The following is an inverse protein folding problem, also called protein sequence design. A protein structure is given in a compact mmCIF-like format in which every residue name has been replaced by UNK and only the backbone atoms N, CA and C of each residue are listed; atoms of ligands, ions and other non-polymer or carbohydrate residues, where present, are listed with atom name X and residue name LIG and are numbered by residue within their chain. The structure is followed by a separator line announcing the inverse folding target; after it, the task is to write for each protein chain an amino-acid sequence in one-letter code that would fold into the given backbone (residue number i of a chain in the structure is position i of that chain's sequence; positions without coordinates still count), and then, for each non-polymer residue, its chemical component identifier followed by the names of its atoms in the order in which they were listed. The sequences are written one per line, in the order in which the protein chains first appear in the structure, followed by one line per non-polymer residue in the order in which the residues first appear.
data_IF_833407574396
#
_entry.id   IF_833407574396
#
_cell.length_a   1.000
_cell.length_b   1.000
_cell.length_c   1.000
_cell.angle_alpha   90.00
_cell.angle_beta   90.00
_cell.angle_gamma   90.00
#
_symmetry.space_group_name_H-M   'P 1'
#
loop_
_entity.id
_entity.type
_entity.pdbx_description
1 polymer ?
#
# COMPACT_ATOMS: atom_id res chain seq x y z
N UNK A 1 -44.03 9.34 -55.11
CA UNK A 1 -42.40 8.65 -54.52
C UNK A 1 -41.65 9.47 -53.60
N UNK A 2 -42.32 9.33 -52.19
CA UNK A 2 -41.88 9.77 -51.30
C UNK A 2 -39.99 9.17 -50.71
N UNK A 3 -39.15 10.60 -51.04
CA UNK A 3 -38.01 9.91 -51.27
C UNK A 3 -37.74 10.23 -49.40
N UNK A 4 -37.26 8.98 -48.47
CA UNK A 4 -36.58 8.71 -47.39
C UNK A 4 -35.84 9.07 -47.52
N UNK A 5 -35.14 10.65 -46.34
CA UNK A 5 -34.10 10.99 -46.17
C UNK A 5 -33.49 9.98 -45.58
N UNK A 6 -32.27 9.46 -45.92
CA UNK A 6 -31.17 8.54 -45.55
C UNK A 6 -29.99 9.01 -44.05
N UNK A 7 -30.69 10.17 -43.47
CA UNK A 7 -29.54 10.99 -42.50
C UNK A 7 -30.81 10.63 -41.03
N UNK A 8 -30.89 9.90 -40.43
CA UNK A 8 -31.52 9.90 -38.93
C UNK A 8 -30.69 8.42 -38.03
N UNK A 9 -29.90 8.61 -38.32
CA UNK A 9 -28.82 7.73 -37.27
C UNK A 9 -29.48 8.32 -35.89
N UNK A 10 -29.71 7.09 -34.78
CA UNK A 10 -29.88 7.90 -33.96
C UNK A 10 -28.97 8.31 -32.77
N UNK A 11 -28.66 9.57 -32.69
CA UNK A 11 -27.84 10.10 -31.54
C UNK A 11 -28.34 9.82 -30.19
N UNK A 12 -28.38 8.82 -29.61
CA UNK A 12 -29.39 8.22 -28.20
C UNK A 12 -28.23 7.47 -27.64
N UNK A 13 -27.30 7.48 -27.60
CA UNK A 13 -26.11 6.77 -26.69
C UNK A 13 -25.07 7.14 -26.53
N UNK A 14 -23.88 8.18 -26.96
CA UNK A 14 -22.64 8.41 -26.94
C UNK A 14 -22.23 9.19 -25.74
N UNK A 15 -23.30 10.23 -24.88
CA UNK A 15 -23.33 11.02 -23.54
C UNK A 15 -23.16 10.31 -22.64
N UNK A 16 -23.92 9.30 -22.10
CA UNK A 16 -24.06 8.25 -21.52
C UNK A 16 -23.28 7.03 -21.12
N UNK A 17 -22.34 7.08 -22.21
CA UNK A 17 -21.49 6.06 -22.66
C UNK A 17 -19.96 7.06 -22.14
N UNK A 18 -19.89 8.14 -21.79
CA UNK A 18 -18.77 8.88 -21.87
C UNK A 18 -19.04 9.44 -20.48
N UNK A 19 -20.18 9.82 -19.92
CA UNK A 19 -20.22 9.99 -18.32
C UNK A 19 -19.82 8.75 -17.41
N UNK A 20 -20.29 7.12 -18.05
CA UNK A 20 -19.90 6.09 -17.11
C UNK A 20 -18.44 5.82 -17.97
N UNK A 21 -17.27 6.12 -18.23
CA UNK A 21 -16.07 6.43 -18.61
C UNK A 21 -15.60 7.14 -17.46
N UNK A 22 -16.02 8.16 -17.61
CA UNK A 22 -15.66 9.57 -16.45
C UNK A 22 -15.55 9.44 -15.04
N UNK A 23 -16.53 8.37 -15.11
CA UNK A 23 -16.91 8.11 -13.40
C UNK A 23 -16.24 6.73 -13.20
N UNK A 24 -15.48 5.68 -13.77
CA UNK A 24 -14.61 4.81 -14.19
C UNK A 24 -13.15 5.07 -13.78
N UNK A 25 -12.80 6.32 -14.55
CA UNK A 25 -11.94 6.70 -14.40
C UNK A 25 -11.30 7.64 -13.66
N UNK A 26 -12.25 8.59 -13.15
CA UNK A 26 -12.71 8.89 -11.50
C UNK A 26 -12.39 8.16 -10.63
N UNK A 27 -13.18 7.05 -10.15
CA UNK A 27 -12.88 6.28 -9.14
C UNK A 27 -11.36 5.47 -9.26
N UNK A 28 -10.79 4.86 -10.82
CA UNK A 28 -9.45 3.99 -10.89
C UNK A 28 -8.92 4.67 -10.91
N UNK A 29 -8.66 5.80 -11.19
CA UNK A 29 -7.28 7.35 -10.89
C UNK A 29 -7.61 8.11 -9.86
N UNK A 30 -8.85 8.19 -8.87
CA UNK A 30 -8.35 8.44 -7.45
C UNK A 30 -6.96 8.15 -6.75
N UNK A 31 -6.91 9.22 -6.30
CA UNK A 31 -5.33 9.20 -5.40
C UNK A 31 -5.88 8.06 -4.34
N UNK A 32 -6.74 8.15 -3.45
CA UNK A 32 -7.10 7.01 -2.63
C UNK A 32 -7.07 5.80 -3.15
N UNK A 33 -7.57 5.17 -4.18
CA UNK A 33 -7.51 4.05 -4.94
C UNK A 33 -6.09 3.51 -5.28
N UNK A 34 -5.43 4.13 -5.94
CA UNK A 34 -4.03 3.87 -6.09
C UNK A 34 -2.74 3.97 -4.85
N UNK A 35 -3.25 4.85 -4.16
CA UNK A 35 -2.30 4.70 -3.09
C UNK A 35 -2.77 3.98 -1.59
N UNK A 36 -3.45 3.61 -1.78
CA UNK A 36 -4.52 2.67 -0.49
C UNK A 36 -4.85 1.30 -1.15
N UNK A 37 -5.97 1.48 -2.12
CA UNK A 37 -6.72 0.13 -3.02
C UNK A 37 -5.46 -0.61 -3.25
N UNK A 38 -4.26 0.11 -4.49
CA UNK A 38 -3.60 -0.79 -4.88
C UNK A 38 -2.29 -2.11 -3.81
N UNK A 39 -1.89 -1.19 -2.58
CA UNK A 39 -1.45 -1.57 -1.28
C UNK A 39 -2.16 -3.04 -0.76
N UNK A 40 -3.35 -2.24 -0.68
CA UNK A 40 -4.10 -3.40 0.03
C UNK A 40 -4.48 -4.49 -0.65
N UNK A 41 -4.47 -4.69 -1.98
CA UNK A 41 -4.77 -5.21 -2.98
C UNK A 41 -3.73 -6.59 -3.06
N UNK A 42 -2.29 -5.73 -3.13
CA UNK A 42 -1.37 -6.47 -3.44
C UNK A 42 -1.13 -7.42 -1.77
N UNK A 43 -1.68 -7.00 -0.52
CA UNK A 43 -1.50 -7.53 0.66
C UNK A 43 -2.30 -8.43 0.80
N UNK A 44 -3.90 -8.49 0.29
CA UNK A 44 -4.67 -9.22 0.09
C UNK A 44 -4.82 -10.55 -1.30
N UNK A 45 -3.77 -10.20 -2.00
CA UNK A 45 -3.14 -11.15 -3.14
C UNK A 45 -1.98 -11.78 -2.54
N UNK A 46 -1.13 -11.53 -1.58
CA UNK A 46 0.15 -12.28 -1.30
C UNK A 46 -0.61 -12.80 0.15
N UNK A 47 -1.70 -12.57 0.99
CA UNK A 47 -2.30 -13.76 1.59
C UNK A 47 -2.76 -14.90 0.89
N UNK A 48 -3.52 -14.25 -0.12
CA UNK A 48 -4.06 -15.20 -0.92
C UNK A 48 -3.74 -16.66 -1.50
N UNK A 49 -2.43 -15.86 -2.35
CA UNK A 49 -1.12 -16.68 -2.73
C UNK A 49 -0.60 -17.52 -1.29
N UNK A 50 -0.76 -17.07 -0.71
CA UNK A 50 0.12 -17.94 0.26
C UNK A 50 -0.72 -19.18 1.12
N UNK A 51 -2.30 -18.55 1.09
CA UNK A 51 -3.33 -19.49 1.20
C UNK A 51 -3.68 -20.29 0.43
N UNK A 52 -3.88 -20.31 -0.98
CA UNK A 52 -4.05 -21.11 -1.97
C UNK A 52 -2.73 -22.15 -2.47
N UNK A 53 -1.68 -21.29 -2.46
CA UNK A 53 -0.35 -22.41 -2.57
C UNK A 53 -0.51 -23.13 -1.08
N UNK A 54 -0.76 -23.33 -0.36
CA UNK A 54 -1.18 -23.81 0.88
C UNK A 54 -1.34 -25.25 0.40
N UNK A 55 -0.73 -26.41 0.22
CA UNK A 55 -0.78 -27.92 0.29
C UNK A 55 -0.78 -28.48 1.27
N UNK A 56 -1.89 -28.22 2.07
CA UNK A 56 -2.09 -28.23 3.69
C UNK A 56 -2.48 -29.86 3.96
N UNK A 57 -2.44 -31.19 4.40
CA UNK A 57 -2.66 -32.02 4.97
C UNK A 57 -2.24 -32.22 6.77
N UNK A 58 -1.17 -31.65 6.77
CA UNK A 58 -0.73 -31.63 8.31
C UNK A 58 0.31 -30.70 9.43
N UNK A 59 0.92 -29.58 8.41
CA UNK A 59 1.74 -29.06 9.15
C UNK A 59 1.45 -27.84 9.43
N UNK A 60 1.99 -27.35 11.11
CA UNK A 60 1.65 -26.74 12.39
C UNK A 60 2.67 -25.19 11.50
N UNK A 61 2.12 -24.18 11.87
CA UNK A 61 2.69 -22.69 11.39
C UNK A 61 4.37 -23.39 12.18
N UNK A 62 4.89 -22.92 10.42
CA UNK A 62 6.71 -22.86 10.45
C UNK A 62 7.10 -21.51 10.69
N UNK A 63 8.44 -21.70 11.29
CA UNK A 63 9.09 -20.60 11.28
C UNK A 63 9.61 -19.45 10.07
N UNK A 64 9.20 -19.70 9.26
CA UNK A 64 9.10 -19.09 8.17
C UNK A 64 7.96 -18.22 7.64
N UNK A 65 6.95 -18.52 8.14
CA UNK A 65 5.66 -18.09 7.99
C UNK A 65 5.15 -16.53 9.36
N UNK A 66 6.18 -15.78 8.89
CA UNK A 66 6.82 -14.35 9.56
C UNK A 66 4.78 -13.66 9.36
N UNK A 67 4.78 -13.06 10.51
CA UNK A 67 3.42 -12.19 10.00
C UNK A 67 3.77 -11.52 8.90
N UNK A 68 2.43 -11.36 8.35
CA UNK A 68 2.37 -10.32 7.54
C UNK A 68 2.39 -8.51 7.48
N UNK A 69 2.24 -8.15 8.82
CA UNK A 69 2.78 -6.91 8.80
C UNK A 69 4.16 -6.50 8.78
N UNK A 70 5.02 -7.29 8.87
CA UNK A 70 6.01 -6.73 8.20
C UNK A 70 6.37 -7.07 6.63
N UNK A 71 5.84 -7.56 5.74
CA UNK A 71 5.56 -7.01 4.43
C UNK A 71 5.17 -6.00 4.27
N UNK A 72 4.00 -5.63 5.09
CA UNK A 72 3.20 -4.25 5.13
C UNK A 72 4.06 -3.71 5.28
N UNK A 73 4.60 -3.53 6.15
CA UNK A 73 5.82 -2.24 6.52
C UNK A 73 6.58 -2.08 5.17
N UNK A 74 7.39 -3.15 4.95
CA UNK A 74 8.32 -3.14 3.66
C UNK A 74 7.61 -2.20 2.51
N UNK A 75 6.26 -2.56 2.21
CA UNK A 75 5.46 -1.76 1.00
C UNK A 75 5.30 -0.37 1.72
N UNK A 76 4.88 -0.54 2.75
CA UNK A 76 4.74 1.47 2.68
C UNK A 76 6.26 2.24 2.86
N UNK A 77 7.26 0.87 3.35
CA UNK A 77 8.76 1.77 3.07
C UNK A 77 8.82 2.11 1.58
N UNK A 78 9.07 1.07 0.94
CA UNK A 78 8.70 1.26 -0.37
C UNK A 78 8.20 2.61 -1.20
N UNK A 79 6.70 2.54 -1.14
CA UNK A 79 5.60 3.61 -1.45
C UNK A 79 6.30 4.97 -0.48
N UNK A 80 7.17 4.96 0.74
CA UNK A 80 7.66 6.64 1.16
C UNK A 80 8.75 6.59 0.51
N UNK A 81 9.46 5.80 -0.01
CA UNK A 81 10.88 5.80 -0.46
C UNK A 81 10.54 6.88 -2.15
N UNK A 82 9.67 6.15 -3.11
CA UNK A 82 9.25 6.50 -3.71
C UNK A 82 8.43 7.84 -3.98
N UNK A 83 7.51 8.14 -3.62
CA UNK A 83 7.35 9.69 -3.10
C UNK A 83 8.15 10.51 -2.87
N UNK A 84 8.96 10.17 -1.68
CA UNK A 84 10.00 11.19 -1.16
C UNK A 84 10.99 11.54 -2.47
N UNK A 85 11.11 10.34 -3.30
CA UNK A 85 12.48 11.14 -4.03
C UNK A 85 11.97 12.26 -5.07
N UNK A 86 10.29 12.44 -5.17
CA UNK A 86 10.10 13.99 -5.99
C UNK A 86 10.14 14.57 -5.08
N UNK A 87 9.82 14.79 -3.82
CA UNK A 87 10.05 16.03 -3.18
C UNK A 87 11.29 16.53 -2.51
N UNK A 88 12.20 15.42 -2.48
CA UNK A 88 13.77 15.99 -2.61
C UNK A 88 13.92 16.51 -3.93
N UNK A 89 13.73 15.91 -5.15
CA UNK A 89 14.37 16.59 -6.26
C UNK A 89 13.64 18.09 -6.30
N UNK A 90 12.68 18.36 -5.81
CA UNK A 90 12.11 19.55 -5.70
C UNK A 90 12.67 20.44 -4.69
N UNK A 91 13.03 19.76 -3.67
CA UNK A 91 13.84 20.59 -2.62
C UNK A 91 15.23 21.60 -2.51
N UNK A 92 16.00 20.93 -4.17
CA UNK A 92 17.09 20.70 -4.08
C UNK A 92 16.93 22.18 -5.41
N UNK A 93 15.83 22.54 -5.54
CA UNK A 93 16.07 23.60 -7.12
C UNK A 93 16.54 24.98 -6.18
N UNK A 94 17.05 25.80 -6.51
CA UNK A 94 17.29 26.98 -6.39
C UNK A 94 15.88 27.97 -6.72
N UNK A 95 15.83 28.46 -4.92
CA UNK A 95 13.73 28.99 -4.91
C UNK A 95 12.90 28.17 -4.84
N UNK A 96 13.22 26.73 -4.45
CA UNK A 96 12.48 26.16 -3.88
C UNK A 96 11.66 26.66 -2.49
N UNK A 97 9.99 26.55 -2.27
CA UNK A 97 9.47 27.13 -1.38
C UNK A 97 10.34 26.52 0.21
N UNK A 98 10.65 27.22 1.45
CA UNK A 98 10.97 26.79 2.30
C UNK A 98 10.35 25.84 2.94
N UNK A 99 9.04 25.21 2.48
CA UNK A 99 7.96 24.48 3.58
C UNK A 99 8.37 23.28 2.85
N UNK A 100 8.77 22.78 1.26
CA UNK A 100 9.31 21.76 0.55
C UNK A 100 10.59 21.00 0.98
N UNK A 101 11.52 22.28 1.35
CA UNK A 101 12.74 21.96 2.50
C UNK A 101 12.89 21.26 3.62
N UNK A 102 11.90 21.85 4.42
CA UNK A 102 11.87 21.40 5.61
C UNK A 102 10.59 20.28 5.98
N UNK A 103 10.31 19.93 5.14
CA UNK A 103 9.59 18.28 4.67
C UNK A 103 10.20 17.86 3.86
N UNK A 104 11.29 18.05 3.41
CA UNK A 104 12.27 16.92 2.64
C UNK A 104 13.28 16.95 3.65
N UNK A 105 13.75 17.66 4.72
CA UNK A 105 14.74 17.50 5.54
C UNK A 105 13.94 16.13 6.96
N UNK A 106 12.96 16.27 7.11
CA UNK A 106 12.21 15.03 7.94
C UNK A 106 12.51 13.52 7.25
N UNK A 107 12.32 13.35 6.05
CA UNK A 107 12.50 12.40 5.39
C UNK A 107 13.44 11.14 5.63
N UNK A 108 14.65 11.65 6.01
CA UNK A 108 16.03 11.02 6.94
C UNK A 108 15.66 10.54 8.21
N UNK A 109 14.90 11.25 8.72
CA UNK A 109 14.40 10.78 10.12
C UNK A 109 13.20 9.89 10.30
N UNK A 110 12.60 9.79 9.28
CA UNK A 110 11.09 8.87 9.35
C UNK A 110 11.63 7.59 8.95
N UNK A 111 12.73 7.62 7.37
CA UNK A 111 13.64 6.53 7.12
C UNK A 111 14.21 5.84 8.44
N UNK A 112 15.05 6.25 9.05
CA UNK A 112 15.90 5.88 10.31
C UNK A 112 14.38 5.19 11.66
N UNK A 113 13.54 6.13 11.69
CA UNK A 113 12.67 5.73 12.70
C UNK A 113 12.17 4.45 12.33
N UNK A 114 11.26 4.21 10.70
CA UNK A 114 10.79 2.75 10.52
C UNK A 114 11.86 1.88 10.50
N UNK A 115 13.44 2.25 10.11
CA UNK A 115 13.69 0.98 9.99
C UNK A 115 14.09 0.22 11.46
N UNK A 116 14.76 1.42 12.59
CA UNK A 116 14.11 1.00 13.72
C UNK A 116 12.88 0.03 13.91
N UNK A 117 11.89 0.72 14.31
CA UNK A 117 10.53 -0.06 14.48
C UNK A 117 10.75 -1.53 13.44
N UNK A 118 10.85 -1.72 11.86
CA UNK A 118 11.43 -2.88 11.72
C UNK A 118 12.24 -3.99 12.48
N UNK A 119 13.49 -3.23 12.36
CA UNK A 119 14.24 -3.72 13.49
C UNK A 119 13.72 -4.77 14.98
N UNK A 120 13.23 -3.51 15.33
CA UNK A 120 12.95 -3.93 16.52
C UNK A 120 11.39 -5.01 16.60
N UNK A 121 10.42 -4.77 15.74
CA UNK A 121 9.43 -5.52 15.52
C UNK A 121 9.79 -7.09 15.28
N UNK A 122 11.18 -7.39 14.23
CA UNK A 122 11.53 -8.32 13.73
C UNK A 122 12.29 -8.96 14.93
N UNK A 123 13.04 -8.27 15.88
CA UNK A 123 13.43 -8.92 16.93
C UNK A 123 12.64 -9.17 17.91
N UNK A 124 11.50 -8.84 18.15
CA UNK A 124 10.17 -9.48 19.12
C UNK A 124 8.86 -10.57 18.48
N UNK A 125 9.13 -10.63 17.44
CA UNK A 125 8.84 -11.74 16.50
C UNK A 125 9.82 -13.15 17.24
N UNK A 126 11.38 -12.87 17.04
CA UNK A 126 12.57 -13.63 16.83
C UNK A 126 12.68 -14.09 18.25
N UNK A 127 12.05 -13.21 19.14
CA UNK A 127 12.96 -13.59 20.67
C UNK A 127 11.07 -13.96 21.23
N UNK A 128 10.56 -13.28 20.98
CA UNK A 128 9.44 -13.43 22.02
C UNK A 128 7.65 -14.15 20.96
N UNK A 129 7.69 -13.62 19.84
CA UNK A 129 6.96 -14.52 19.07
C UNK A 129 6.89 -16.11 18.95
N UNK A 130 7.63 -16.87 19.25
CA UNK A 130 7.76 -18.59 19.46
C UNK A 130 8.23 -19.12 20.50
N UNK A 131 7.07 -19.98 20.63
CA UNK A 131 7.07 -20.60 22.33
C UNK A 131 7.51 -22.31 21.51
N UNK A 132 8.07 -22.60 23.16
CA UNK A 132 8.99 -23.45 23.63
C UNK A 132 8.90 -24.66 22.78
N UNK A 133 7.60 -24.98 21.92
CA UNK A 133 7.26 -26.02 21.78
C UNK A 133 6.89 -25.54 19.98
N UNK A 134 7.62 -24.62 19.70
CA UNK A 134 7.75 -24.67 18.30
C UNK A 134 6.58 -23.67 17.74
N UNK A 135 5.40 -23.48 18.41
CA UNK A 135 4.09 -22.53 17.93
C UNK A 135 4.29 -20.88 17.97
N UNK A 136 3.65 -20.37 17.06
CA UNK A 136 3.64 -18.86 16.52
C UNK A 136 2.90 -18.21 17.92
N UNK A 137 3.05 -17.55 18.51
CA UNK A 137 2.17 -16.92 19.95
C UNK A 137 1.42 -15.89 19.03
N UNK A 138 0.45 -16.22 19.01
CA UNK A 138 -0.95 -14.94 18.41
C UNK A 138 -0.48 -13.53 18.77
N UNK A 139 -0.07 -13.57 20.17
CA UNK A 139 -0.28 -11.66 20.41
C UNK A 139 1.26 -11.10 19.52
N UNK A 140 2.26 -11.65 20.11
CA UNK A 140 3.60 -11.35 19.83
C UNK A 140 4.37 -11.77 18.31
N UNK A 141 3.78 -12.54 18.14
CA UNK A 141 3.87 -13.67 16.43
C UNK A 141 3.41 -12.87 15.45
N UNK A 142 1.93 -12.02 15.54
CA UNK A 142 0.96 -11.76 14.97
C UNK A 142 0.85 -10.26 15.38
N UNK A 143 -0.29 -10.27 16.49
CA UNK A 143 -0.57 -8.84 16.28
C UNK A 143 0.17 -7.82 16.43
N UNK A 144 1.45 -7.99 17.08
CA UNK A 144 2.20 -7.11 17.07
C UNK A 144 2.65 -6.46 15.90
N UNK A 145 3.36 -7.21 14.89
CA UNK A 145 3.54 -7.03 13.85
C UNK A 145 2.60 -6.42 12.95
N UNK A 146 1.55 -7.42 13.23
CA UNK A 146 0.66 -6.81 11.77
C UNK A 146 -0.20 -4.94 12.49
N UNK A 147 -0.01 -4.82 13.23
CA UNK A 147 -0.73 -3.39 14.42
C UNK A 147 0.66 -2.50 13.68
N UNK A 148 1.54 -2.98 13.58
CA UNK A 148 2.83 -1.99 13.50
C UNK A 148 2.68 -1.96 11.76
N UNK A 149 3.01 -2.88 11.03
CA UNK A 149 2.58 -2.63 9.40
C UNK A 149 1.81 -1.84 9.34
N UNK A 150 0.41 -1.92 9.70
CA UNK A 150 -1.10 -0.96 9.22
C UNK A 150 -0.92 0.43 9.84
N UNK A 151 -0.07 0.59 10.95
CA UNK A 151 0.30 1.53 11.65
C UNK A 151 1.85 2.40 10.78
N UNK A 152 2.67 1.52 10.15
CA UNK A 152 3.82 2.42 9.35
C UNK A 152 2.60 2.97 8.03
N UNK A 153 1.61 1.94 7.63
CA UNK A 153 1.19 2.06 6.21
C UNK A 153 0.55 3.73 6.13
N UNK A 154 -0.45 3.62 7.47
CA UNK A 154 -1.53 4.93 7.94
C UNK A 154 -0.92 6.08 7.67
N UNK A 155 0.63 5.88 8.53
CA UNK A 155 1.34 7.00 8.84
C UNK A 155 1.70 7.49 7.43
N UNK A 156 2.40 6.96 6.11
CA UNK A 156 3.40 6.74 4.87
C UNK A 156 2.10 7.51 4.41
N UNK A 157 0.76 6.74 4.21
CA UNK A 157 -0.23 7.46 3.38
C UNK A 157 -0.63 8.97 3.54
N UNK A 158 -0.63 9.04 5.18
CA UNK A 158 -0.72 10.63 5.50
C UNK A 158 -0.21 11.18 5.71
N UNK A 159 1.42 11.25 5.55
CA UNK A 159 2.12 12.18 5.42
C UNK A 159 2.77 12.28 4.01
N UNK A 160 2.45 11.66 3.01
CA UNK A 160 2.64 11.69 1.25
C UNK A 160 1.62 12.62 1.15
N UNK A 161 0.58 12.90 1.50
CA UNK A 161 -0.52 14.03 1.20
C UNK A 161 0.18 15.42 1.38
N UNK A 162 -0.12 16.00 0.77
CA UNK A 162 0.71 17.64 0.14
C UNK A 162 -0.30 18.32 1.45
#
# INVERSE_FOLDING_TARGET
METEDPLQAPKRNRGKRNERRDAQVTIIGSPLFIDFGVPLLAVALSIFLKVVTRNDHLATFEREDLAFGLDLSITALLLFIVSSSGLVSRSIIPGAPQAVVEKAAAIPWILLSVFIGLWATSTVVRKLGWDTNGRLHVGWGIVVPDLFGVAVLLFVVRWIKP
#
